data_IF_409209409913
#
_entry.id   IF_409209409913
#
_cell.length_a   1.000
_cell.length_b   1.000
_cell.length_c   1.000
_cell.angle_alpha   90.00
_cell.angle_beta   90.00
_cell.angle_gamma   90.00
#
_symmetry.space_group_name_H-M   'P 1'
#
loop_
_entity.id
_entity.type
_entity.pdbx_description
1 polymer ?
#
# COMPACT_ATOMS: atom_id res chain seq x y z
N UNK A 1 25.09 -13.36 -17.05
CA UNK A 1 24.68 -12.94 -16.33
C UNK A 1 23.06 -12.39 -16.89
N UNK A 2 22.01 -12.44 -16.48
CA UNK A 2 20.70 -12.25 -16.61
C UNK A 2 20.61 -10.57 -16.15
N UNK A 3 20.20 -9.91 -17.07
CA UNK A 3 19.53 -8.65 -17.25
C UNK A 3 18.35 -8.22 -17.73
N UNK A 4 17.66 -7.28 -16.94
CA UNK A 4 16.17 -7.08 -17.49
C UNK A 4 15.46 -7.10 -16.25
N UNK A 5 14.35 -7.06 -16.62
CA UNK A 5 12.73 -6.38 -15.77
C UNK A 5 12.19 -7.80 -15.51
N UNK A 6 11.70 -8.14 -14.33
CA UNK A 6 11.07 -9.56 -14.27
C UNK A 6 9.57 -8.92 -13.54
N UNK A 7 8.18 -9.37 -13.75
CA UNK A 7 7.53 -8.45 -13.37
C UNK A 7 7.24 -9.70 -12.52
N UNK A 8 6.82 -9.55 -11.28
CA UNK A 8 5.99 -10.58 -10.53
C UNK A 8 4.72 -10.55 -9.33
N UNK A 9 3.69 -11.39 -9.62
CA UNK A 9 3.00 -11.31 -9.07
C UNK A 9 2.87 -11.37 -7.50
N UNK A 10 3.50 -11.18 -6.85
CA UNK A 10 3.69 -11.24 -5.07
C UNK A 10 2.58 -12.45 -4.55
N UNK A 11 2.69 -13.46 -3.82
CA UNK A 11 1.56 -13.76 -2.99
C UNK A 11 1.47 -13.06 -1.72
N UNK A 12 0.05 -13.36 -0.97
CA UNK A 12 -0.06 -13.17 0.24
C UNK A 12 0.97 -13.47 1.38
N UNK A 13 1.41 -12.91 2.37
CA UNK A 13 2.36 -13.61 3.60
C UNK A 13 3.92 -13.65 3.21
N UNK A 14 4.19 -12.50 1.68
CA UNK A 14 5.41 -12.72 1.66
C UNK A 14 5.72 -11.16 1.51
N UNK A 15 6.97 -10.59 2.33
CA UNK A 15 7.54 -9.60 2.29
C UNK A 15 8.04 -8.92 0.36
N UNK A 16 8.71 -8.36 0.23
CA UNK A 16 8.89 -7.79 -1.21
C UNK A 16 10.48 -8.42 -1.29
N UNK A 17 11.20 -8.34 0.09
CA UNK A 17 12.34 -9.03 -0.13
C UNK A 17 12.40 -10.56 0.14
N UNK A 18 11.51 -11.13 0.49
CA UNK A 18 11.18 -12.76 0.27
C UNK A 18 11.29 -13.08 -1.12
N UNK A 19 10.66 -11.92 -1.95
CA UNK A 19 10.41 -12.52 -3.73
C UNK A 19 12.12 -12.22 -4.02
N UNK A 20 13.04 -11.34 -3.45
CA UNK A 20 14.05 -11.05 -4.01
C UNK A 20 14.75 -12.33 -3.25
N UNK A 21 14.61 -12.54 -1.97
CA UNK A 21 16.03 -13.61 -2.09
C UNK A 21 15.22 -15.07 -2.12
N UNK A 22 14.36 -15.44 -2.86
CA UNK A 22 13.87 -16.45 -3.51
C UNK A 22 14.22 -16.63 -5.21
N UNK A 23 14.14 -15.22 -5.42
CA UNK A 23 14.54 -14.86 -7.03
C UNK A 23 16.11 -15.23 -7.20
N UNK A 24 16.80 -14.64 -6.03
CA UNK A 24 18.89 -14.70 -6.12
C UNK A 24 19.15 -16.64 -6.23
N UNK A 25 18.02 -17.07 -5.17
CA UNK A 25 18.58 -18.86 -5.45
C UNK A 25 17.72 -19.46 -6.93
N UNK A 26 16.78 -18.61 -7.91
CA UNK A 26 16.81 -19.24 -8.69
C UNK A 26 17.62 -18.69 -10.07
N UNK A 27 17.84 -17.74 -10.11
CA UNK A 27 18.40 -16.94 -11.21
C UNK A 27 20.20 -17.31 -10.65
N UNK A 28 20.33 -17.71 -9.59
CA UNK A 28 22.23 -17.57 -9.31
C UNK A 28 22.69 -16.10 -9.37
N UNK A 29 21.80 -14.88 -9.54
CA UNK A 29 22.21 -13.54 -8.87
C UNK A 29 22.25 -13.20 -7.34
N UNK A 30 23.00 -11.85 -6.85
CA UNK A 30 22.70 -11.19 -5.91
C UNK A 30 22.36 -9.95 -5.80
N UNK A 31 22.40 -9.54 -7.62
CA UNK A 31 21.87 -8.04 -8.16
C UNK A 31 20.65 -8.01 -8.81
N UNK A 32 19.83 -7.50 -7.69
CA UNK A 32 18.10 -7.99 -7.81
C UNK A 32 17.83 -6.30 -7.32
N UNK A 33 16.82 -5.94 -7.30
CA UNK A 33 16.12 -4.71 -6.48
C UNK A 33 14.62 -4.56 -6.97
N UNK A 34 14.03 -3.96 -6.30
CA UNK A 34 12.57 -4.16 -6.76
C UNK A 34 11.87 -2.58 -6.48
N UNK A 35 10.77 -1.79 -7.26
CA UNK A 35 10.20 -0.85 -7.11
C UNK A 35 9.24 -1.20 -6.67
N UNK A 36 9.02 -0.22 -5.36
CA UNK A 36 8.26 -0.17 -4.29
C UNK A 36 7.69 -1.42 -3.77
N UNK A 37 8.03 -1.66 -2.36
CA UNK A 37 7.56 -2.50 -1.11
C UNK A 37 5.98 -2.00 -1.53
N UNK A 38 5.48 -3.57 -1.40
CA UNK A 38 4.41 -3.91 -0.65
C UNK A 38 4.55 -4.90 0.25
N UNK A 39 3.38 -4.59 1.44
CA UNK A 39 3.06 -4.97 2.60
C UNK A 39 2.66 -6.75 2.86
N UNK A 40 3.11 -7.25 3.48
CA UNK A 40 3.32 -8.75 3.60
C UNK A 40 1.74 -9.47 3.28
N UNK A 41 0.77 -8.66 4.04
CA UNK A 41 -0.48 -9.24 3.17
C UNK A 41 -1.19 -9.00 1.82
N UNK A 42 -0.30 -7.68 1.27
CA UNK A 42 -0.60 -6.90 -0.04
C UNK A 42 -0.01 -8.10 -1.22
N UNK A 43 -1.18 -8.17 -2.21
CA UNK A 43 -0.68 -8.79 -3.51
C UNK A 43 -0.37 -8.30 -4.87
N UNK A 44 0.06 -8.63 -5.76
CA UNK A 44 0.10 -8.25 -6.51
C UNK A 44 1.26 -7.82 -8.03
N UNK A 45 1.75 -6.73 -8.49
CA UNK A 45 2.54 -6.07 -9.16
C UNK A 45 3.45 -5.84 -8.31
N UNK A 46 5.18 -6.62 -9.09
CA UNK A 46 6.02 -6.56 -7.94
C UNK A 46 7.04 -5.95 -9.42
N UNK A 47 7.67 -5.06 -9.83
CA UNK A 47 8.71 -5.23 -10.65
C UNK A 47 9.82 -5.43 -10.03
N UNK A 48 10.81 -6.45 -10.33
CA UNK A 48 11.96 -7.03 -10.10
C UNK A 48 13.37 -6.83 -11.31
N UNK A 49 14.47 -5.66 -10.91
CA UNK A 49 14.94 -5.14 -11.74
C UNK A 49 16.47 -5.65 -11.69
N UNK A 50 16.93 -6.68 -12.32
CA UNK A 50 18.00 -8.14 -12.28
C UNK A 50 19.51 -7.80 -13.10
N UNK A 51 20.62 -7.51 -12.19
CA UNK A 51 21.74 -7.02 -12.78
C UNK A 51 21.90 -5.55 -13.05
N UNK A 52 22.54 -4.79 -14.33
CA UNK A 52 22.63 -3.67 -14.46
C UNK A 52 21.33 -2.74 -14.70
N UNK A 53 20.33 -3.22 -14.82
CA UNK A 53 19.03 -3.02 -14.46
C UNK A 53 18.45 -2.28 -13.10
N UNK A 54 19.04 -3.20 -12.37
CA UNK A 54 18.69 -2.45 -10.57
C UNK A 54 19.62 -0.98 -10.26
N UNK A 55 20.00 -0.48 -11.31
CA UNK A 55 20.94 1.12 -11.59
C UNK A 55 19.53 1.75 -12.10
N UNK A 56 18.38 1.05 -12.67
CA UNK A 56 17.50 1.98 -13.36
C UNK A 56 16.34 1.92 -12.34
N UNK A 57 16.54 1.72 -11.31
CA UNK A 57 14.98 1.66 -10.93
C UNK A 57 14.43 3.31 -10.41
N UNK A 58 15.53 3.89 -10.30
CA UNK A 58 15.09 5.26 -9.76
C UNK A 58 15.01 5.98 -11.42
N UNK A 59 15.30 5.61 -12.52
CA UNK A 59 15.03 6.43 -13.73
C UNK A 59 13.50 5.77 -14.40
N UNK A 60 12.95 5.32 -13.75
CA UNK A 60 11.54 5.17 -14.29
C UNK A 60 11.17 6.49 -14.57
N UNK A 61 10.08 6.69 -15.51
CA UNK A 61 9.44 8.30 -15.47
C UNK A 61 8.26 8.06 -15.04
N UNK A 62 7.57 6.86 -15.30
CA UNK A 62 6.45 7.03 -13.97
C UNK A 62 6.45 5.79 -13.13
N UNK A 63 6.02 6.92 -12.14
CA UNK A 63 6.08 6.22 -10.48
C UNK A 63 4.67 6.04 -9.95
N UNK A 64 3.55 6.30 -10.63
CA UNK A 64 2.52 6.12 -10.47
C UNK A 64 1.76 4.57 -10.30
N UNK A 65 0.83 4.22 -9.19
CA UNK A 65 0.51 3.07 -8.67
C UNK A 65 -0.87 3.05 -8.67
N UNK A 66 -1.28 1.63 -8.88
CA UNK A 66 -2.72 1.57 -9.36
C UNK A 66 -3.20 -0.42 -8.02
N UNK A 67 -3.59 0.15 -7.38
CA UNK A 67 -4.61 -0.47 -6.68
C UNK A 67 -6.14 -1.17 -6.43
N UNK A 68 -6.19 -2.45 -6.23
CA UNK A 68 -7.71 -2.76 -5.74
C UNK A 68 -7.13 -2.62 -4.29
N UNK A 69 -8.12 -2.10 -3.37
CA UNK A 69 -8.15 -2.03 -1.69
C UNK A 69 -9.52 -2.68 -1.30
N UNK A 70 -9.51 -2.90 -0.02
CA UNK A 70 -11.07 -3.34 0.58
C UNK A 70 -10.68 -2.47 2.01
N UNK A 71 -11.86 -1.62 2.31
CA UNK A 71 -11.89 -1.22 3.17
C UNK A 71 -13.14 -1.68 3.84
N UNK A 72 -12.65 -2.07 5.12
CA UNK A 72 -13.56 -2.70 5.95
C UNK A 72 -13.65 -1.42 7.34
N UNK A 73 -15.14 -1.85 7.15
CA UNK A 73 -15.93 -0.38 8.65
C UNK A 73 -16.12 -1.06 9.68
N UNK A 74 -16.36 -0.51 11.04
CA UNK A 74 -16.28 -0.78 11.96
C UNK A 74 -15.43 -1.34 13.16
N UNK A 75 -13.90 -1.01 12.98
CA UNK A 75 -12.53 -1.16 13.34
C UNK A 75 -11.76 -0.42 12.96
N UNK A 76 -10.60 -0.10 13.82
CA UNK A 76 -9.63 0.39 13.83
C UNK A 76 -8.35 -0.46 14.39
N UNK A 77 -7.09 -0.54 13.74
CA UNK A 77 -6.26 -1.43 14.14
C UNK A 77 -4.65 -0.22 13.96
N UNK A 78 -3.61 -1.00 15.04
CA UNK A 78 -2.53 -0.41 14.72
C UNK A 78 -1.48 -0.34 13.85
N UNK A 79 -2.22 -1.17 12.51
CA UNK A 79 -1.13 -1.17 11.89
C UNK A 79 -1.64 -0.79 10.40
N UNK A 80 -3.19 -0.17 10.48
CA UNK A 80 -4.23 -0.01 9.66
C UNK A 80 -4.30 -0.75 8.52
N UNK A 81 -4.19 -2.29 9.03
CA UNK A 81 -5.09 -3.29 8.29
C UNK A 81 -5.19 -4.58 9.14
N UNK A 82 -6.48 -5.31 8.46
CA UNK A 82 -6.81 -6.33 9.12
C UNK A 82 -5.54 -7.53 10.06
N UNK A 83 -4.29 -7.32 9.91
CA UNK A 83 -3.47 -8.00 10.56
C UNK A 83 -2.47 -7.51 11.61
N UNK A 84 -2.82 -6.45 12.22
CA UNK A 84 -2.92 -5.80 13.07
C UNK A 84 -3.63 -6.15 14.65
N UNK A 85 -3.43 -5.74 15.52
CA UNK A 85 -3.91 -5.42 16.99
C UNK A 85 -5.68 -4.67 16.89
N UNK A 86 -6.67 -4.59 17.01
CA UNK A 86 -7.86 -4.17 16.92
C UNK A 86 -7.83 -2.95 17.55
N UNK A 87 -7.12 -1.56 18.32
CA UNK A 87 -7.74 -0.78 18.76
C UNK A 87 -8.72 -0.17 19.57
N UNK A 88 -9.82 -0.35 18.40
CA UNK A 88 -11.42 0.08 18.75
C UNK A 88 -12.36 -0.54 17.75
N UNK A 89 -13.66 -0.54 18.05
CA UNK A 89 -14.62 -1.52 17.70
C UNK A 89 -15.94 0.01 17.78
N UNK A 90 -16.68 -0.13 16.81
CA UNK A 90 -17.50 0.62 16.70
C UNK A 90 -18.56 0.24 15.99
N UNK A 91 -20.26 0.13 15.99
CA UNK A 91 -20.95 0.17 15.45
C UNK A 91 -21.13 0.73 13.44
N UNK A 92 -21.42 0.16 12.90
CA UNK A 92 -21.24 0.72 11.45
C UNK A 92 -23.29 1.14 11.34
N UNK A 93 -22.55 2.29 10.74
CA UNK A 93 -24.10 3.13 10.53
C UNK A 93 -24.34 3.73 9.08
N UNK A 94 -22.70 4.01 8.66
CA UNK A 94 -23.12 4.44 6.80
C UNK A 94 -22.62 3.18 6.11
N UNK A 95 -22.90 3.61 4.76
CA UNK A 95 -22.74 2.53 3.94
C UNK A 95 -22.35 3.41 2.42
N UNK A 96 -22.77 2.48 1.58
CA UNK A 96 -22.35 3.12 0.66
C UNK A 96 -22.64 4.48 -0.09
N UNK A 97 -24.19 4.97 -0.01
CA UNK A 97 -24.00 6.07 0.04
C UNK A 97 -23.30 7.11 0.77
N UNK A 98 -22.79 7.04 1.75
CA UNK A 98 -21.80 7.89 2.39
C UNK A 98 -20.24 7.97 1.87
N UNK A 99 -20.22 6.82 1.56
CA UNK A 99 -19.12 6.26 0.76
C UNK A 99 -19.11 7.40 0.02
N UNK A 100 -19.94 7.07 -1.40
CA UNK A 100 -19.93 7.46 -2.72
C UNK A 100 -19.97 8.96 -2.41
N UNK A 101 -20.26 9.73 -1.41
CA UNK A 101 -20.68 11.02 -0.88
C UNK A 101 -19.20 11.57 -0.75
N UNK A 102 -18.66 10.81 -0.22
CA UNK A 102 -17.10 11.27 0.69
C UNK A 102 -15.68 11.32 -0.67
N UNK A 103 -15.70 10.10 -1.45
CA UNK A 103 -15.12 9.76 -1.90
C UNK A 103 -13.78 10.78 -3.23
N UNK A 104 -15.28 11.91 -3.85
CA UNK A 104 -14.22 13.19 -4.46
C UNK A 104 -13.47 14.05 -3.68
N UNK A 105 -13.76 13.96 -2.85
CA UNK A 105 -12.71 15.12 -1.66
C UNK A 105 -11.19 14.74 -1.74
N UNK A 106 -10.85 12.87 -1.69
CA UNK A 106 -9.64 12.57 -1.70
C UNK A 106 -8.77 12.40 -2.99
N UNK A 107 -9.46 13.30 -4.17
CA UNK A 107 -9.11 13.63 -5.44
C UNK A 107 -7.80 14.56 -5.27
N UNK A 108 -6.94 14.27 -6.17
CA UNK A 108 -6.27 15.19 -6.14
C UNK A 108 -4.82 15.35 -5.37
N UNK A 109 -4.03 16.64 -5.59
CA UNK A 109 -3.04 16.90 -4.55
C UNK A 109 -2.66 16.88 -3.14
N UNK A 110 -2.96 16.42 -2.35
CA UNK A 110 -2.69 16.29 -0.53
C UNK A 110 -1.62 16.06 -0.10
N UNK A 111 -1.63 16.30 1.71
CA UNK A 111 -0.23 15.87 2.53
C UNK A 111 -1.03 14.41 3.10
N UNK A 112 -0.37 13.33 3.47
CA UNK A 112 -0.72 12.10 4.01
C UNK A 112 0.60 12.07 4.87
N UNK A 113 0.51 12.08 6.19
CA UNK A 113 1.62 11.73 7.18
C UNK A 113 1.79 10.01 7.05
N UNK A 114 2.99 9.54 6.94
CA UNK A 114 3.37 7.75 6.53
C UNK A 114 2.90 7.31 8.32
N UNK A 115 2.37 5.95 7.78
CA UNK A 115 1.99 4.78 9.29
C UNK A 115 3.27 4.89 10.08
N UNK A 116 3.33 4.37 10.94
CA UNK A 116 4.59 4.37 12.05
C UNK A 116 4.78 2.86 11.50
N UNK A 117 4.09 1.80 11.05
CA UNK A 117 4.41 0.71 10.24
C UNK A 117 4.86 0.69 8.56
N UNK A 118 5.97 1.37 8.27
CA UNK A 118 6.41 1.83 7.20
C UNK A 118 8.04 1.70 7.06
N UNK A 119 8.63 1.71 5.84
CA UNK A 119 9.73 1.68 5.34
C UNK A 119 10.60 3.03 5.35
N UNK A 120 10.14 4.28 5.63
CA UNK A 120 10.64 5.29 5.69
C UNK A 120 11.59 5.34 7.32
N UNK A 121 12.57 6.03 6.91
CA UNK A 121 13.53 6.37 7.77
C UNK A 121 13.75 7.35 8.55
N UNK A 122 13.68 7.65 10.04
CA UNK A 122 14.25 8.49 10.73
C UNK A 122 15.15 8.24 11.49
N UNK A 123 16.16 9.20 11.14
CA UNK A 123 17.42 8.97 12.10
C UNK A 123 18.11 7.57 11.38
N UNK A 124 18.06 7.23 10.47
CA UNK A 124 18.80 5.89 9.93
C UNK A 124 17.36 4.20 10.12
N UNK A 125 16.92 4.71 10.88
CA UNK A 125 16.02 3.74 11.71
C UNK A 125 14.87 3.79 10.87
N UNK A 126 14.39 2.17 10.29
CA UNK A 126 12.86 2.29 9.92
C UNK A 126 11.46 2.34 11.02
N UNK A 127 10.78 2.82 10.58
CA UNK A 127 9.62 3.22 11.34
C UNK A 127 8.83 1.99 11.68
N UNK A 128 8.71 1.20 11.25
CA UNK A 128 7.95 -0.46 11.67
C UNK A 128 9.04 -0.81 12.76
N UNK A 129 9.89 -0.49 12.98
CA UNK A 129 11.34 -1.57 13.67
C UNK A 129 10.97 -0.42 15.56
N UNK A 130 10.93 0.71 15.12
CA UNK A 130 10.44 1.35 15.89
C UNK A 130 8.96 0.95 16.80
N UNK A 131 7.91 1.00 15.60
CA UNK A 131 6.50 0.78 15.83
C UNK A 131 6.42 -0.80 16.60
N UNK A 132 7.34 -1.86 16.42
CA UNK A 132 7.24 -3.35 16.91
C UNK A 132 7.96 -3.22 18.16
N UNK A 133 9.00 -2.40 18.71
CA UNK A 133 8.98 -1.60 19.90
C UNK A 133 8.37 -1.13 20.74
N UNK A 134 7.07 -0.51 20.01
CA UNK A 134 6.14 0.18 20.92
C UNK A 134 6.78 1.34 20.99
N UNK A 135 7.50 2.31 20.26
CA UNK A 135 8.11 3.29 19.97
C UNK A 135 7.28 4.15 19.04
N UNK A 136 6.47 5.37 19.62
CA UNK A 136 6.20 6.42 18.48
C UNK A 136 6.77 7.51 18.03
N UNK A 137 7.25 7.88 17.01
CA UNK A 137 7.54 9.00 16.88
C UNK A 137 7.12 10.09 15.82
N UNK A 138 7.40 11.51 15.92
CA UNK A 138 6.68 12.33 15.04
C UNK A 138 7.11 11.91 13.76
N UNK A 139 6.15 12.10 12.63
CA UNK A 139 6.07 11.96 11.31
C UNK A 139 5.69 12.95 10.70
N UNK A 140 6.86 13.46 10.30
CA UNK A 140 6.69 14.94 8.87
C UNK A 140 5.29 14.56 7.70
N UNK A 141 4.41 15.29 7.53
CA UNK A 141 3.46 14.39 5.95
C UNK A 141 3.99 14.74 5.39
N UNK A 142 3.80 13.98 4.10
CA UNK A 142 4.30 14.29 2.56
C UNK A 142 3.11 14.61 1.75
N UNK A 143 4.18 15.35 0.67
CA UNK A 143 3.35 15.39 -0.62
C UNK A 143 2.36 14.02 -1.59
N UNK A 144 1.27 13.57 -1.92
CA UNK A 144 0.95 12.74 -2.21
C UNK A 144 -0.49 12.93 -3.35
N UNK A 145 -0.46 12.41 -3.95
CA UNK A 145 -1.91 12.75 -4.95
C UNK A 145 -2.61 11.38 -5.54
N UNK A 146 -3.95 11.56 -5.13
CA UNK A 146 -4.56 10.51 -5.72
C UNK A 146 -5.24 10.90 -7.05
N UNK A 147 -4.97 10.13 -8.07
CA UNK A 147 -5.19 10.91 -9.37
C UNK A 147 -6.90 10.10 -9.94
N UNK A 148 -6.91 9.12 -9.41
CA UNK A 148 -8.33 8.22 -9.59
C UNK A 148 -8.80 7.70 -8.46
N UNK A 149 -9.84 7.37 -8.07
CA UNK A 149 -10.74 6.18 -7.30
C UNK A 149 -12.19 5.60 -7.81
N UNK A 150 -12.36 4.93 -7.39
CA UNK A 150 -13.56 4.10 -8.02
C UNK A 150 -13.91 3.32 -7.35
N UNK A 151 -15.39 3.36 -6.74
CA UNK A 151 -16.06 1.91 -6.25
C UNK A 151 -16.10 0.96 -6.65
N UNK A 152 -16.00 -0.01 -6.79
CA UNK A 152 -16.20 -1.47 -7.20
C UNK A 152 -17.17 -2.47 -6.74
N UNK A 153 -17.54 -2.28 -5.64
CA UNK A 153 -18.77 -2.47 -4.99
C UNK A 153 -18.58 -3.04 -3.77
N UNK A 154 -19.43 -4.34 -3.07
CA UNK A 154 -19.38 -4.46 -1.75
C UNK A 154 -18.63 -6.04 -1.66
N UNK A 155 -17.64 -6.76 -1.34
CA UNK A 155 -16.95 -7.61 -1.39
C UNK A 155 -18.01 -8.47 0.00
N UNK A 156 -18.06 -8.39 1.00
CA UNK A 156 -19.02 -8.72 2.03
C UNK A 156 -19.71 -7.57 2.70
N UNK A 157 -20.26 -7.70 3.77
CA UNK A 157 -20.65 -6.93 4.75
C UNK A 157 -19.95 -5.90 5.12
N UNK A 158 -19.96 -4.88 5.10
CA UNK A 158 -19.33 -3.23 5.86
C UNK A 158 -18.08 -3.56 5.31
N UNK A 159 -17.56 -4.38 4.12
CA UNK A 159 -16.71 -4.11 3.15
C UNK A 159 -16.73 -3.37 1.71
N UNK A 160 -15.98 -2.54 1.20
CA UNK A 160 -16.23 -1.88 0.07
C UNK A 160 -14.96 -1.82 -0.57
N UNK A 161 -15.02 -2.26 -1.93
CA UNK A 161 -13.68 -2.87 -2.78
C UNK A 161 -13.51 -0.88 -3.75
N UNK A 162 -12.47 -0.40 -3.51
CA UNK A 162 -12.11 0.30 -4.35
C UNK A 162 -10.71 0.26 -5.16
N UNK A 163 -10.72 0.91 -6.28
CA UNK A 163 -9.84 1.17 -7.14
C UNK A 163 -8.99 2.46 -6.86
N UNK A 164 -8.19 2.53 -6.68
CA UNK A 164 -7.36 3.80 -6.43
C UNK A 164 -5.69 3.95 -7.29
N UNK A 165 -5.69 4.81 -8.30
CA UNK A 165 -4.25 5.30 -8.70
C UNK A 165 -4.29 6.96 -7.88
N UNK A 166 -2.47 6.25 -7.73
CA UNK A 166 -1.86 7.11 -6.83
C UNK A 166 -0.53 7.53 -7.37
N UNK A 167 0.40 8.62 -6.60
CA UNK A 167 1.48 9.20 -6.62
C UNK A 167 2.27 7.98 -5.85
N UNK A 168 3.74 8.18 -6.58
CA UNK A 168 4.41 7.18 -5.14
C UNK A 168 4.41 7.70 -3.76
N UNK A 169 4.64 6.98 -3.01
CA UNK A 169 4.88 7.57 -1.31
C UNK A 169 3.28 7.35 -1.31
N UNK A 170 2.29 7.12 -1.49
CA UNK A 170 1.12 7.04 -0.71
C UNK A 170 1.14 5.51 -0.47
N UNK A 171 0.18 5.81 1.02
CA UNK A 171 -0.22 4.82 1.94
C UNK A 171 -1.74 4.52 1.52
N UNK A 172 -1.86 3.20 1.14
CA UNK A 172 -3.41 2.90 1.14
C UNK A 172 -4.36 2.95 2.46
N UNK A 173 -3.18 2.21 3.15
CA UNK A 173 -4.12 2.06 4.69
C UNK A 173 -4.58 3.28 5.18
N UNK A 174 -3.53 4.29 5.06
CA UNK A 174 -3.79 5.77 5.63
C UNK A 174 -4.63 5.98 5.01
N UNK A 175 -5.27 6.15 3.77
CA UNK A 175 -6.32 6.45 2.80
C UNK A 175 -7.37 5.58 3.11
N UNK A 176 -7.69 4.75 3.69
CA UNK A 176 -9.00 4.25 3.69
C UNK A 176 -9.10 4.29 5.27
N UNK A 177 -8.21 4.59 6.03
CA UNK A 177 -8.91 5.15 7.37
C UNK A 177 -9.40 6.22 7.43
N UNK A 178 -8.62 7.49 6.33
CA UNK A 178 -9.28 8.80 6.12
C UNK A 178 -10.36 9.02 5.60
N UNK A 179 -10.74 8.32 4.69
CA UNK A 179 -12.29 7.58 4.22
C UNK A 179 -12.93 7.37 5.56
N UNK A 180 -12.60 6.54 6.00
CA UNK A 180 -13.70 6.06 6.98
C UNK A 180 -14.18 7.04 7.87
N UNK A 181 -13.19 7.43 7.96
CA UNK A 181 -13.28 8.79 9.41
C UNK A 181 -14.28 10.20 8.75
N UNK A 182 -13.94 10.19 7.16
CA UNK A 182 -15.19 11.23 6.64
C UNK A 182 -16.07 11.08 6.31
N UNK A 183 -16.50 9.38 6.65
CA UNK A 183 -17.90 8.70 6.75
C UNK A 183 -18.27 8.75 8.25
N UNK A 184 -17.34 9.63 9.53
CA UNK A 184 -17.83 8.99 10.73
C UNK A 184 -17.48 7.66 11.35
N UNK A 185 -16.84 7.13 10.35
CA UNK A 185 -16.65 5.35 10.68
C UNK A 185 -15.54 5.39 11.03
N UNK A 186 -15.53 4.38 12.02
CA UNK A 186 -13.89 3.68 12.24
C UNK A 186 -13.95 2.43 10.77
N UNK A 187 -12.64 2.42 10.60
CA UNK A 187 -12.14 1.87 9.32
C UNK A 187 -10.57 1.24 9.32
N UNK A 188 -10.44 -0.20 8.85
CA UNK A 188 -9.39 -0.88 8.52
C UNK A 188 -9.30 -1.21 6.95
N UNK A 189 -7.88 -1.41 6.24
CA UNK A 189 -8.19 -2.01 5.24
C UNK A 189 -7.86 -3.81 5.79
N UNK A 190 -9.03 -4.36 4.76
CA UNK A 190 -8.62 -5.55 4.70
C UNK A 190 -8.16 -6.85 3.99
N UNK A 191 -8.27 -6.13 2.32
CA UNK A 191 -7.23 -6.29 1.63
C UNK A 191 -6.25 -5.56 0.65
N UNK A 192 -5.70 -5.39 -0.29
CA UNK A 192 -5.18 -4.81 -0.94
C UNK A 192 -4.28 -5.83 -2.09
N UNK A 193 -4.30 -5.66 -3.52
CA UNK A 193 -3.41 -5.90 -4.76
C UNK A 193 -3.16 -4.29 -5.30
N UNK A 194 -1.76 -4.94 -5.99
CA UNK A 194 -1.56 -3.68 -6.47
C UNK A 194 -1.42 -4.35 -8.17
N UNK A 195 -2.32 -3.46 -8.52
CA UNK A 195 -2.73 -3.92 -10.32
C UNK A 195 -1.58 -3.31 -11.17
N UNK A 196 -1.04 -2.12 -10.80
CA UNK A 196 -0.07 -1.54 -11.79
C UNK A 196 1.04 -0.74 -10.79
N UNK A 197 2.38 -0.42 -11.62
CA UNK A 197 3.53 -0.27 -11.01
C UNK A 197 4.07 0.54 -12.31
N UNK A 198 4.13 1.81 -12.33
CA UNK A 198 4.31 2.42 -13.60
C UNK A 198 3.45 2.22 -14.96
N UNK A 199 4.77 1.96 -15.69
CA UNK A 199 4.03 0.91 -16.95
C UNK A 199 4.06 -0.60 -16.93
N UNK A 200 4.19 -0.82 -15.99
CA UNK A 200 4.15 -2.32 -15.84
C UNK A 200 2.05 -2.81 -15.06
N UNK A 201 2.06 -3.75 -15.51
CA UNK A 201 0.21 -4.22 -15.04
C UNK A 201 0.19 -5.70 -14.97
N UNK A 202 -0.86 -6.30 -14.57
CA UNK A 202 -1.17 -7.48 -14.70
C UNK A 202 -2.27 -7.55 -15.78
N UNK A 203 -1.90 -7.89 -16.91
CA UNK A 203 -2.71 -8.00 -18.04
C UNK A 203 -3.05 -9.21 -18.65
#
# INVERSE_FOLDING_TARGET
>A
MMQGILIVDKPTDWTSFDVIAKLRGILGTRKLGHSGTLDPMATGVLPVFCGGASKAVDLQLDHTKAYRAVLRLGQCTDTGDVTGTVLETAPVTAGEQELLAVLPQFLGPRMQTPPMYSAVKINGQPLYKLAREGKTVERKARPIEILDIRYEGSPAENEYALTVKCSKGTYIRVLLEEIAEAMGQKGTMSALRRVAAGVYSNN
#
